data_IF_417713153080
#
_entry.id   IF_417713153080
#
_cell.length_a   1.000
_cell.length_b   1.000
_cell.length_c   1.000
_cell.angle_alpha   90.00
_cell.angle_beta   90.00
_cell.angle_gamma   90.00
#
_symmetry.space_group_name_H-M   'P 1'
#
loop_
_entity.id
_entity.type
_entity.pdbx_description
1 polymer ?
#
# COMPACT_ATOMS: atom_id res chain seq x y z
N UNK A 1 2.85 -4.22 -18.10
CA UNK A 1 4.62 -4.72 -18.96
C UNK A 1 4.17 -6.41 -19.17
N UNK A 2 3.94 -7.43 -19.93
CA UNK A 2 3.97 -8.45 -20.03
C UNK A 2 5.45 -9.06 -19.77
N UNK A 3 5.84 -10.00 -18.79
CA UNK A 3 7.28 -10.37 -18.93
C UNK A 3 7.77 -11.48 -20.15
N UNK A 4 8.91 -11.40 -20.58
CA UNK A 4 9.46 -11.82 -21.60
C UNK A 4 9.03 -13.57 -20.94
N UNK A 5 9.94 -13.77 -20.46
CA UNK A 5 9.67 -15.28 -20.01
C UNK A 5 9.81 -14.98 -18.14
N UNK A 6 9.65 -16.35 -17.25
CA UNK A 6 9.21 -16.31 -16.07
C UNK A 6 7.83 -16.43 -15.41
N UNK A 7 7.94 -16.96 -14.43
CA UNK A 7 6.63 -16.82 -14.07
C UNK A 7 7.14 -16.13 -12.14
N UNK A 8 5.67 -15.27 -12.22
CA UNK A 8 5.63 -14.73 -10.31
C UNK A 8 4.50 -15.73 -9.72
N UNK A 9 4.91 -16.36 -8.75
CA UNK A 9 4.22 -16.81 -7.68
C UNK A 9 3.79 -16.08 -6.53
N UNK A 10 2.70 -16.06 -5.77
CA UNK A 10 2.51 -16.10 -4.52
C UNK A 10 1.91 -17.15 -3.85
N UNK A 11 2.30 -17.45 -3.00
CA UNK A 11 2.39 -19.01 -2.55
C UNK A 11 1.97 -20.17 -3.31
N UNK A 12 3.07 -20.54 -4.06
CA UNK A 12 3.04 -21.35 -5.14
C UNK A 12 1.98 -21.86 -6.04
N UNK A 13 0.95 -20.49 -6.05
CA UNK A 13 0.43 -20.13 -7.19
C UNK A 13 0.68 -19.00 -7.80
N UNK A 14 0.70 -19.69 -9.25
CA UNK A 14 1.20 -18.39 -10.51
C UNK A 14 0.22 -17.57 -10.16
N UNK A 15 0.67 -16.01 -10.25
CA UNK A 15 -0.26 -14.64 -10.08
C UNK A 15 -1.20 -14.75 -11.40
N UNK A 16 -0.73 -15.11 -12.17
CA UNK A 16 -1.65 -14.82 -13.54
C UNK A 16 -2.77 -16.26 -14.20
N UNK A 17 -3.01 -17.09 -12.83
CA UNK A 17 -3.77 -17.70 -12.77
C UNK A 17 -4.92 -17.50 -11.71
N UNK A 18 -4.41 -16.87 -10.97
CA UNK A 18 -5.63 -15.76 -10.19
C UNK A 18 -6.78 -15.59 -10.29
N UNK A 19 -7.62 -14.96 -10.03
CA UNK A 19 -8.89 -14.16 -10.49
C UNK A 19 -8.25 -12.97 -9.63
N UNK A 20 -8.58 -11.58 -10.32
CA UNK A 20 -8.19 -10.39 -10.25
C UNK A 20 -9.01 -10.21 -8.25
N UNK A 21 -9.88 -10.53 -8.46
CA UNK A 21 -10.61 -10.18 -6.88
C UNK A 21 -10.00 -11.28 -6.01
N UNK A 22 -9.42 -12.36 -5.95
CA UNK A 22 -8.85 -13.10 -5.30
C UNK A 22 -7.20 -12.68 -5.15
N UNK A 23 -6.64 -12.63 -6.08
CA UNK A 23 -5.25 -11.91 -5.88
C UNK A 23 -5.26 -10.46 -4.79
N UNK A 24 -6.52 -9.34 -5.39
CA UNK A 24 -6.53 -8.27 -4.22
C UNK A 24 -6.99 -8.84 -3.15
N UNK A 25 -7.12 -9.69 -2.60
CA UNK A 25 -7.64 -10.42 -1.07
C UNK A 25 -6.37 -10.74 -0.66
N UNK A 26 -5.26 -10.82 -1.59
CA UNK A 26 -3.98 -11.44 -0.78
C UNK A 26 -2.36 -10.66 -1.17
N UNK A 27 -2.94 -9.45 -1.79
CA UNK A 27 -2.03 -8.96 -2.00
C UNK A 27 -2.25 -7.01 -2.52
N UNK A 28 -1.93 -6.43 -1.49
CA UNK A 28 -2.58 -5.02 -1.96
C UNK A 28 -0.89 -4.33 -2.72
N UNK A 29 -1.34 -3.35 -3.61
CA UNK A 29 -0.16 -2.53 -4.15
C UNK A 29 -0.35 -1.17 -4.61
N UNK A 30 0.47 -0.54 -3.93
CA UNK A 30 0.37 0.91 -3.95
C UNK A 30 1.30 0.98 -5.02
N UNK A 31 0.90 1.90 -6.55
CA UNK A 31 1.21 2.31 -7.76
C UNK A 31 2.19 3.63 -7.14
N UNK A 32 3.31 4.15 -7.95
CA UNK A 32 3.90 5.15 -8.10
C UNK A 32 3.00 6.44 -8.44
N UNK A 33 3.06 7.36 -7.75
CA UNK A 33 1.94 8.37 -8.79
C UNK A 33 0.60 8.27 -8.91
N UNK A 34 -0.14 7.42 -8.42
CA UNK A 34 -1.76 7.64 -8.47
C UNK A 34 -2.56 8.75 -8.18
N UNK A 35 -3.06 8.93 -8.98
CA UNK A 35 -4.08 10.12 -8.92
C UNK A 35 -5.20 9.65 -8.55
N UNK A 36 -6.06 10.37 -7.28
CA UNK A 36 -7.41 10.23 -7.09
C UNK A 36 -8.19 10.73 -7.81
N UNK A 37 -9.60 11.01 -7.91
CA UNK A 37 -10.51 11.67 -8.61
C UNK A 37 -10.73 12.75 -7.86
N UNK A 38 -11.10 13.40 -8.38
CA UNK A 38 -11.82 14.99 -7.97
C UNK A 38 -12.55 14.78 -6.60
N UNK A 39 -12.67 15.51 -5.84
CA UNK A 39 -13.49 16.11 -4.51
C UNK A 39 -13.00 14.31 -4.07
N UNK A 40 -12.39 13.51 -3.66
CA UNK A 40 -12.03 12.80 -2.97
C UNK A 40 -11.65 13.31 -1.61
N UNK A 41 -12.71 12.93 -0.40
CA UNK A 41 -12.19 13.09 1.06
C UNK A 41 -10.92 11.51 1.39
N UNK A 42 -10.21 12.51 2.15
CA UNK A 42 -9.40 10.80 2.96
C UNK A 42 -10.21 10.04 3.25
N UNK A 43 -10.93 9.37 3.34
CA UNK A 43 -12.10 8.44 4.20
C UNK A 43 -12.80 8.04 3.31
N UNK A 44 -12.92 8.58 1.92
CA UNK A 44 -13.46 7.97 0.50
C UNK A 44 -12.22 6.88 0.00
N UNK A 45 -11.20 7.46 -0.33
CA UNK A 45 -9.86 7.26 -0.84
C UNK A 45 -9.56 5.79 0.31
N UNK A 46 -9.38 5.87 1.57
CA UNK A 46 -8.97 4.41 2.23
C UNK A 46 -10.31 3.43 1.74
N UNK A 47 -11.27 3.94 2.03
CA UNK A 47 -12.57 3.30 1.61
C UNK A 47 -12.76 2.47 0.30
N UNK A 48 -11.72 2.78 -0.25
CA UNK A 48 -11.68 2.47 -1.53
C UNK A 48 -10.58 0.79 -1.52
N UNK A 49 -9.98 0.81 -0.56
CA UNK A 49 -9.15 0.02 -0.09
C UNK A 49 -10.13 -1.50 0.12
N UNK A 50 -11.58 -1.39 0.85
CA UNK A 50 -12.51 -2.45 1.13
C UNK A 50 -12.74 -3.42 0.04
N UNK A 51 -12.52 -2.53 -1.48
CA UNK A 51 -13.39 -3.12 -3.17
C UNK A 51 -13.37 -4.06 -2.94
N UNK A 52 -12.14 -4.97 -2.78
CA UNK A 52 -11.87 -6.59 -3.08
C UNK A 52 -12.63 -7.33 -2.07
N UNK A 53 -13.01 -7.03 -1.44
CA UNK A 53 -13.80 -7.41 -0.20
C UNK A 53 -15.71 -7.21 -0.21
N UNK A 54 -16.34 -6.82 -0.66
CA UNK A 54 -17.07 -6.38 -1.13
C UNK A 54 -18.21 -7.11 -2.59
N UNK A 55 -19.37 -7.81 -1.96
CA UNK A 55 -19.93 -8.35 -2.79
C UNK A 55 -20.15 -7.73 -4.12
N UNK A 56 -21.36 -8.59 -4.43
CA UNK A 56 -21.65 -7.89 -6.70
C UNK A 56 -22.45 -6.98 -5.39
N UNK A 57 -23.48 -6.61 -4.68
CA UNK A 57 -24.09 -5.70 -4.14
C UNK A 57 -23.67 -4.48 -3.55
N UNK A 58 -22.52 -4.70 -3.28
CA UNK A 58 -21.52 -3.43 -2.53
C UNK A 58 -21.75 -2.99 -1.65
N UNK A 59 -22.37 -4.33 -0.62
CA UNK A 59 -22.93 -3.81 1.08
C UNK A 59 -21.45 -3.90 2.06
N UNK A 60 -21.57 -2.75 2.56
CA UNK A 60 -20.50 -2.08 3.52
C UNK A 60 -21.01 -2.53 4.95
N UNK A 61 -20.09 -3.32 5.28
CA UNK A 61 -19.94 -4.05 6.67
C UNK A 61 -19.65 -3.48 7.65
N UNK A 62 -19.43 -4.14 9.34
CA UNK A 62 -19.14 -3.37 9.99
C UNK A 62 -17.38 -3.42 9.60
N UNK A 63 -16.76 -5.02 9.37
CA UNK A 63 -15.69 -4.75 9.02
C UNK A 63 -14.51 -4.29 8.25
N UNK A 64 -15.72 -3.79 7.44
CA UNK A 64 -15.36 -2.41 6.82
C UNK A 64 -14.77 -1.21 6.68
N UNK A 65 -15.65 -1.02 7.91
CA UNK A 65 -15.40 0.39 8.97
C UNK A 65 -14.65 0.03 9.75
N UNK A 66 -14.21 -0.86 10.75
CA UNK A 66 -13.01 -1.28 11.10
C UNK A 66 -12.04 -1.25 10.71
N UNK A 67 -11.35 -1.98 9.57
CA UNK A 67 -10.38 -1.96 8.64
C UNK A 67 -10.10 -0.49 8.43
N UNK A 68 -11.15 0.70 7.96
CA UNK A 68 -10.87 2.17 7.13
C UNK A 68 -10.47 2.52 8.77
N UNK A 69 -11.13 2.70 9.77
CA UNK A 69 -11.21 3.57 10.99
C UNK A 69 -9.39 2.85 11.82
N UNK A 70 -8.73 1.83 11.59
CA UNK A 70 -7.79 1.53 11.83
C UNK A 70 -6.68 2.23 11.12
N UNK A 71 -6.84 1.67 9.69
CA UNK A 71 -6.28 2.31 8.79
C UNK A 71 -5.64 4.09 8.85
N UNK A 72 -6.77 4.67 8.89
CA UNK A 72 -6.93 5.95 9.25
C UNK A 72 -6.17 6.18 10.79
N UNK A 73 -6.33 5.85 11.57
CA UNK A 73 -5.37 5.75 13.11
C UNK A 73 -4.19 5.48 12.62
N UNK A 74 -3.76 4.50 12.24
CA UNK A 74 -2.23 4.09 12.15
C UNK A 74 -1.82 4.89 11.01
N UNK A 75 -2.17 5.97 10.27
CA UNK A 75 -1.60 6.31 9.59
C UNK A 75 -1.47 7.86 10.20
N UNK A 76 -2.19 8.29 11.22
CA UNK A 76 -2.16 9.36 11.54
C UNK A 76 -3.27 10.26 10.38
N UNK A 77 -4.06 10.41 10.59
CA UNK A 77 -5.05 10.81 9.46
C UNK A 77 -6.72 11.35 9.75
N UNK A 78 -7.00 10.55 11.21
CA UNK A 78 -8.20 10.84 11.54
C UNK A 78 -8.68 12.09 11.64
N UNK A 79 -7.97 13.35 12.16
CA UNK A 79 -8.24 14.71 12.08
C UNK A 79 -8.25 15.42 10.30
N UNK A 80 -7.38 14.26 9.22
CA UNK A 80 -7.74 14.83 7.87
C UNK A 80 -8.79 14.01 7.16
N UNK A 81 -9.38 13.40 8.15
CA UNK A 81 -10.35 12.40 7.66
C UNK A 81 -11.05 12.91 6.23
N UNK A 82 -12.50 14.16 6.77
CA UNK A 82 -13.37 14.76 6.05
C UNK A 82 -12.33 15.37 4.56
N UNK A 83 -10.89 15.89 4.94
CA UNK A 83 -10.16 16.92 4.38
C UNK A 83 -10.13 16.32 2.43
N UNK A 84 -10.18 16.92 1.83
CA UNK A 84 -9.84 16.68 0.40
C UNK A 84 -8.63 16.26 -0.32
N UNK A 85 -8.56 15.30 -0.68
CA UNK A 85 -6.66 14.92 -0.65
C UNK A 85 -6.47 16.58 -2.21
N UNK A 86 -7.03 16.89 -2.80
CA UNK A 86 -6.16 17.61 -3.66
C UNK A 86 -5.70 18.42 -2.32
N UNK A 87 -6.10 18.80 -1.42
CA UNK A 87 -6.04 19.61 -0.18
C UNK A 87 -4.71 19.66 0.80
N UNK A 88 -4.53 18.39 0.83
CA UNK A 88 -3.01 17.80 1.19
C UNK A 88 -1.44 17.94 0.96
N UNK A 89 -1.04 17.90 2.14
CA UNK A 89 0.64 18.29 1.53
C UNK A 89 1.21 16.25 1.14
N UNK A 90 1.70 16.67 0.62
CA UNK A 90 2.92 15.35 -0.22
C UNK A 90 2.45 14.36 0.62
N UNK A 91 3.31 14.56 2.03
CA UNK A 91 3.40 13.71 2.85
C UNK A 91 2.03 12.97 3.13
N UNK A 92 1.14 13.89 3.83
CA UNK A 92 -0.14 13.82 4.11
C UNK A 92 -1.30 12.62 2.79
N UNK A 93 -0.63 13.18 1.35
CA UNK A 93 -1.57 12.32 0.67
C UNK A 93 -0.70 11.45 0.45
N UNK A 94 0.53 11.28 0.32
CA UNK A 94 1.11 9.39 0.48
C UNK A 94 0.79 8.72 1.65
N UNK A 95 0.52 9.01 2.58
CA UNK A 95 -0.14 8.35 3.76
C UNK A 95 -1.38 8.16 3.96
N UNK A 96 -2.22 8.96 3.02
CA UNK A 96 -3.62 8.48 2.84
C UNK A 96 -3.33 7.48 1.81
N UNK A 97 -3.04 7.51 0.74
CA UNK A 97 -2.62 6.18 -0.53
C UNK A 97 -2.20 4.71 0.21
N UNK A 98 -1.24 5.17 1.31
CA UNK A 98 -0.49 3.72 1.95
C UNK A 98 -1.79 3.36 3.23
N UNK A 99 -2.65 4.04 3.69
CA UNK A 99 -3.72 4.24 4.33
C UNK A 99 -4.97 3.00 3.88
N UNK A 100 -4.86 3.66 2.04
CA UNK A 100 -6.17 2.58 1.42
C UNK A 100 -5.63 1.25 1.09
N UNK A 101 -4.23 0.96 1.02
CA UNK A 101 -3.17 -0.52 0.52
C UNK A 101 -3.38 -1.00 1.81
N UNK A 102 -3.46 -0.12 3.25
CA UNK A 102 -3.23 -1.21 5.18
C UNK A 102 -4.76 -1.34 4.77
N UNK A 103 -5.76 -0.77 4.43
CA UNK A 103 -7.25 -0.99 4.72
C UNK A 103 -7.48 -2.17 3.78
N UNK A 104 -6.87 -2.41 2.70
CA UNK A 104 -7.41 -3.97 2.09
C UNK A 104 -7.03 -4.91 2.78
N UNK A 105 -6.38 -4.87 3.58
CA UNK A 105 -6.22 -5.48 5.08
C UNK A 105 -5.41 -7.17 4.46
N UNK A 106 -5.07 -7.22 3.39
CA UNK A 106 -3.87 -8.26 2.86
C UNK A 106 -2.81 -8.75 3.70
N UNK A 107 -2.25 -9.95 3.28
CA UNK A 107 -0.77 -11.02 4.00
C UNK A 107 0.16 -10.20 2.97
N UNK A 108 -0.09 -9.72 1.98
CA UNK A 108 0.93 -8.88 1.63
C UNK A 108 0.87 -7.63 0.77
N UNK A 109 1.56 -6.56 1.04
CA UNK A 109 1.97 -5.25 0.98
C UNK A 109 3.06 -5.04 0.08
N UNK A 110 2.83 -4.47 -1.57
CA UNK A 110 3.83 -4.10 -2.43
C UNK A 110 3.92 -2.37 -2.18
N UNK A 111 4.86 -2.02 -2.45
CA UNK A 111 4.81 -0.59 -2.38
C UNK A 111 6.02 -0.22 -3.51
N UNK A 112 5.70 0.55 -4.34
CA UNK A 112 6.44 1.19 -5.71
C UNK A 112 7.09 2.64 -5.34
N UNK A 113 8.09 2.92 -4.99
CA UNK A 113 8.55 3.92 -4.86
C UNK A 113 7.54 4.98 -3.34
N UNK A 114 7.21 4.64 -2.57
CA UNK A 114 6.45 5.07 -1.74
C UNK A 114 6.77 6.26 -0.95
N UNK A 115 8.10 6.42 -0.63
CA UNK A 115 8.82 7.85 -0.71
C UNK A 115 9.52 8.91 -1.24
N UNK A 116 9.21 8.73 -2.75
CA UNK A 116 9.48 9.70 -3.58
C UNK A 116 8.92 11.11 -3.70
N UNK A 117 9.33 12.12 -4.05
CA UNK A 117 9.08 13.28 -4.03
C UNK A 117 8.49 13.82 -2.39
N UNK A 118 8.90 12.91 -1.26
CA UNK A 118 8.69 13.31 -0.02
C UNK A 118 10.21 14.05 0.76
N UNK A 119 9.98 14.74 1.53
CA UNK A 119 11.36 15.39 2.43
C UNK A 119 11.61 14.05 3.13
N UNK A 120 12.51 14.02 3.97
CA UNK A 120 13.49 13.19 5.09
C UNK A 120 12.31 13.01 5.94
N UNK A 121 11.97 13.87 6.62
CA UNK A 121 10.53 13.55 7.77
C UNK A 121 9.54 12.19 7.41
N UNK A 122 9.19 12.89 6.17
CA UNK A 122 7.85 12.04 5.60
C UNK A 122 7.99 10.60 5.37
N UNK A 123 9.37 10.73 4.72
CA UNK A 123 9.93 9.11 4.24
C UNK A 123 10.02 8.27 5.92
N UNK A 124 10.67 8.62 6.69
CA UNK A 124 11.01 8.00 7.58
C UNK A 124 9.93 7.68 8.27
N UNK A 125 8.87 8.48 8.72
CA UNK A 125 7.26 8.26 9.04
C UNK A 125 6.29 7.44 8.27
N UNK A 126 6.87 7.00 7.07
CA UNK A 126 5.67 6.19 6.23
C UNK A 126 6.72 4.63 6.30
N UNK A 127 8.01 5.19 6.20
CA UNK A 127 9.17 3.68 6.58
C UNK A 127 9.07 3.19 7.96
N UNK A 128 8.54 3.87 8.78
CA UNK A 128 8.46 3.41 10.49
C UNK A 128 7.47 2.65 10.06
N UNK A 129 6.22 3.38 9.44
CA UNK A 129 4.37 2.92 9.45
C UNK A 129 4.66 1.65 9.08
N UNK A 130 5.50 0.94 7.57
CA UNK A 130 5.31 0.03 7.42
C UNK A 130 5.93 -1.15 8.02
N UNK A 131 7.32 -0.63 9.15
CA UNK A 131 7.84 -1.51 9.77
C UNK A 131 6.87 -2.12 10.68
N UNK A 132 6.14 -1.08 11.82
CA UNK A 132 5.50 -1.50 12.26
C UNK A 132 3.96 -2.33 12.09
N UNK A 133 3.88 -1.90 11.05
CA UNK A 133 2.78 -3.14 9.87
C UNK A 133 3.11 -4.49 9.84
N UNK A 134 4.52 -4.64 9.83
CA UNK A 134 5.38 -5.93 9.37
C UNK A 134 5.31 -6.86 10.69
N UNK A 135 5.70 -5.82 11.77
CA UNK A 135 6.14 -6.69 13.20
C UNK A 135 4.85 -6.75 14.10
N UNK A 136 4.00 -5.62 13.82
CA UNK A 136 2.72 -5.91 15.20
C UNK A 136 1.37 -6.74 14.25
N UNK A 137 1.47 -6.69 12.31
CA UNK A 137 0.25 -7.80 11.94
C UNK A 137 1.03 -8.82 11.00
N UNK A 138 2.43 -9.10 10.96
CA UNK A 138 2.85 -10.33 10.90
C UNK A 138 2.83 -10.18 8.95
N UNK A 139 2.82 -8.74 8.50
CA UNK A 139 2.81 -8.68 7.06
C UNK A 139 3.67 -8.57 6.18
N UNK A 140 4.26 -9.67 5.31
CA UNK A 140 5.16 -9.31 4.28
C UNK A 140 4.86 -7.94 3.31
N UNK A 141 5.76 -7.20 3.38
CA UNK A 141 5.97 -5.83 2.92
C UNK A 141 7.05 -5.94 1.93
N UNK A 142 6.97 -5.47 0.52
CA UNK A 142 7.76 -5.56 -0.33
C UNK A 142 8.26 -4.14 -1.18
N UNK A 143 9.16 -3.17 -1.01
CA UNK A 143 8.98 -1.77 -1.19
C UNK A 143 10.36 -1.91 -2.11
N UNK A 144 9.95 -1.01 -3.15
CA UNK A 144 10.83 -0.73 -4.32
C UNK A 144 11.76 1.33 -3.47
N UNK A 145 13.01 1.01 -3.21
CA UNK A 145 13.17 1.86 -2.98
C UNK A 145 14.77 2.59 -3.68
N UNK A 146 15.21 4.17 -3.57
CA UNK A 146 16.05 4.71 -4.61
C UNK A 146 17.26 5.12 -3.53
N UNK A 147 16.91 4.88 -2.30
CA UNK A 147 18.11 5.16 -1.09
C UNK A 147 18.36 4.00 -0.33
N UNK A 148 19.86 3.83 -0.81
CA UNK A 148 20.25 2.25 0.02
C UNK A 148 20.24 2.66 1.63
N UNK A 149 20.81 3.71 2.16
CA UNK A 149 20.48 3.69 3.65
C UNK A 149 19.29 3.22 4.20
N UNK A 150 18.19 4.05 3.08
CA UNK A 150 16.99 3.76 4.02
C UNK A 150 16.40 2.09 3.90
N UNK A 151 16.88 1.48 2.73
CA UNK A 151 16.93 0.57 2.09
C UNK A 151 17.61 -0.71 3.31
N UNK A 152 18.73 -0.38 4.01
CA UNK A 152 19.49 -0.99 4.68
C UNK A 152 19.04 -0.85 6.43
N UNK A 153 18.42 0.57 6.36
CA UNK A 153 17.86 0.22 7.81
C UNK A 153 16.53 0.04 7.67
N UNK A 154 15.34 -0.16 6.91
CA UNK A 154 13.88 -0.51 7.13
C UNK A 154 13.60 -2.08 6.19
N UNK A 155 14.80 -2.60 5.95
CA UNK A 155 14.44 -4.00 5.31
C UNK A 155 15.04 -5.05 6.05
N UNK A 156 14.79 -5.93 6.60
CA UNK A 156 15.43 -7.61 6.89
C UNK A 156 16.03 -7.96 5.50
N UNK A 157 15.50 -8.23 4.17
CA UNK A 157 15.95 -8.35 3.02
C UNK A 157 16.32 -7.61 2.00
N UNK A 158 17.22 -7.59 1.42
CA UNK A 158 17.89 -6.48 0.18
C UNK A 158 17.69 -7.21 -1.39
N UNK A 159 17.43 -6.60 -2.06
CA UNK A 159 17.31 -7.61 -3.66
C UNK A 159 17.63 -6.29 -4.37
N UNK A 160 19.11 -6.57 -4.93
CA UNK A 160 19.56 -5.14 -5.72
C UNK A 160 19.19 -5.81 -6.89
N UNK A 161 19.03 -5.04 -8.03
CA UNK A 161 18.79 -5.17 -9.52
C UNK A 161 19.56 -4.29 -10.31
N UNK A 162 19.79 -4.78 -11.24
CA UNK A 162 20.28 -3.78 -12.76
C UNK A 162 20.11 -4.18 -13.86
N UNK A 163 19.69 -3.29 -14.75
CA UNK A 163 19.15 -3.66 -16.23
C UNK A 163 18.06 -4.93 -16.00
N UNK A 164 17.27 -5.40 -15.01
CA UNK A 164 16.68 -6.28 -15.07
C UNK A 164 17.39 -7.26 -14.42
N UNK A 165 18.41 -7.91 -14.01
CA UNK A 165 18.92 -8.66 -13.60
C UNK A 165 19.36 -8.66 -12.37
N UNK A 166 19.03 -9.45 -11.39
CA UNK A 166 19.06 -9.94 -9.48
C UNK A 166 21.26 -9.72 -9.66
N UNK A 167 21.64 -8.94 -9.23
CA UNK A 167 22.95 -8.60 -8.84
C UNK A 167 23.50 -8.84 -7.30
#
# INVERSE_FOLDING_TARGET
LKPVCGCSRLEEVDVRSMKRKALARQMAYMSQGAIPPSGFVVEDLVAFGRMPHQGLLRQWRREDEDAVEKALTQCNLCELRYREIDTLSGGQRQRAWFAMAMAQDTPVLMLDEPTTFLDIGAQIELLEMAVDLNRTQNRTIALVLHDMNLAARYSDWIIAMKAGEIV
#
